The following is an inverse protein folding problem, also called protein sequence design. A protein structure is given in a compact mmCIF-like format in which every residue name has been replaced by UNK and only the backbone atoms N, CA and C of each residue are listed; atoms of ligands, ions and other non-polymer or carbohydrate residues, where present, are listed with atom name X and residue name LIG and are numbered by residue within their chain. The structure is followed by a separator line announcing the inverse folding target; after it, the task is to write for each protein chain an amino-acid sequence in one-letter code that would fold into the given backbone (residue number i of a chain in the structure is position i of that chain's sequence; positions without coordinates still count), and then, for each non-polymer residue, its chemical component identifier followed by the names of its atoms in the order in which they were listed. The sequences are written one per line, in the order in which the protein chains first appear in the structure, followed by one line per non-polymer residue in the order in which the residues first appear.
data_IF_730374603461
#
_entry.id   IF_730374603461
#
_cell.length_a   1.000
_cell.length_b   1.000
_cell.length_c   1.000
_cell.angle_alpha   90.00
_cell.angle_beta   90.00
_cell.angle_gamma   90.00
#
_symmetry.space_group_name_H-M   'P 1'
#
loop_
_entity.id
_entity.type
_entity.pdbx_description
1 polymer ?
#
# COMPACT_ATOMS: atom_id res chain seq x y z
N UNK A 1 -2.72 15.16 19.23
CA UNK A 1 -1.24 14.58 18.88
C UNK A 1 -1.55 13.05 20.03
N UNK A 2 -1.65 12.20 19.36
CA UNK A 2 -1.45 11.23 19.66
C UNK A 2 -0.40 10.16 18.98
N UNK A 3 0.99 9.84 19.41
CA UNK A 3 1.71 9.57 19.22
C UNK A 3 1.63 7.84 19.86
N UNK A 4 1.93 6.78 18.65
CA UNK A 4 1.78 5.53 19.16
C UNK A 4 2.49 5.22 19.89
N UNK A 5 2.67 4.41 21.38
CA UNK A 5 3.61 4.01 22.25
C UNK A 5 5.22 3.37 21.50
N UNK A 6 6.39 4.30 21.49
CA UNK A 6 7.35 3.66 20.68
C UNK A 6 7.48 4.55 19.70
N UNK A 7 6.81 5.48 18.89
CA UNK A 7 7.60 6.14 17.74
C UNK A 7 8.18 6.99 18.25
N UNK A 8 9.50 7.06 18.30
CA UNK A 8 10.19 9.04 18.51
C UNK A 8 10.24 9.22 17.14
N UNK A 9 10.16 10.82 17.53
CA UNK A 9 10.33 11.87 16.07
C UNK A 9 11.56 11.50 15.42
N UNK A 10 12.35 10.68 15.70
CA UNK A 10 13.52 10.35 15.08
C UNK A 10 13.99 9.36 13.80
N UNK A 11 12.25 8.58 13.73
CA UNK A 11 12.60 7.95 12.70
C UNK A 11 12.65 7.68 11.51
N UNK A 12 13.82 7.18 10.95
CA UNK A 12 13.46 7.98 9.19
C UNK A 12 13.51 6.72 8.58
N UNK A 13 12.82 6.81 7.19
CA UNK A 13 13.16 5.39 6.36
C UNK A 13 13.34 6.46 5.03
N UNK A 14 14.08 5.92 4.26
CA UNK A 14 13.98 5.73 2.73
C UNK A 14 12.92 4.93 2.04
N UNK A 15 12.39 3.82 2.42
CA UNK A 15 11.66 2.82 1.81
C UNK A 15 10.32 3.14 1.74
N UNK A 16 9.93 2.99 0.28
CA UNK A 16 8.59 3.85 -0.19
C UNK A 16 8.00 2.40 -1.13
N UNK A 17 6.15 2.33 -0.86
CA UNK A 17 5.64 1.34 -1.74
C UNK A 17 5.38 2.57 -2.60
N UNK A 18 5.48 2.12 -3.99
CA UNK A 18 4.93 2.08 -4.90
C UNK A 18 3.63 1.58 -5.50
N UNK A 19 2.46 2.23 -5.74
CA UNK A 19 1.05 2.02 -5.83
C UNK A 19 0.61 3.23 -6.52
N UNK A 20 -0.65 2.80 -6.94
CA UNK A 20 -1.25 3.55 -8.14
C UNK A 20 -2.06 4.67 -7.13
N UNK A 21 -1.66 6.11 -7.88
CA UNK A 21 -1.77 6.97 -7.00
C UNK A 21 -3.38 7.11 -6.02
N UNK A 22 -4.57 6.63 -7.15
CA UNK A 22 -6.12 6.67 -6.88
C UNK A 22 -6.28 5.75 -5.46
N UNK A 23 -5.33 4.50 -5.40
CA UNK A 23 -5.21 3.36 -4.27
C UNK A 23 -4.51 4.14 -3.33
N UNK A 24 -3.57 5.05 -3.69
CA UNK A 24 -2.61 5.90 -2.38
C UNK A 24 -3.45 6.78 -1.61
N UNK A 25 -4.56 7.74 -2.98
CA UNK A 25 -5.41 8.44 -2.10
C UNK A 25 -6.35 8.44 -1.48
N UNK A 26 -6.97 7.21 -1.51
CA UNK A 26 -8.28 6.25 -0.95
C UNK A 26 -7.37 5.71 0.32
N UNK A 27 -6.55 5.33 0.48
CA UNK A 27 -5.91 5.05 1.71
C UNK A 27 -5.69 6.02 2.43
N UNK A 28 -5.51 6.70 2.24
CA UNK A 28 -4.93 8.12 2.98
C UNK A 28 -6.24 9.12 3.15
N UNK A 29 -7.26 8.78 2.41
CA UNK A 29 -8.90 9.54 2.83
C UNK A 29 -9.15 8.64 3.94
N UNK A 30 -8.50 6.90 4.07
CA UNK A 30 -9.62 6.19 5.01
C UNK A 30 -10.39 5.14 4.53
N UNK A 31 -10.85 5.21 3.13
CA UNK A 31 -11.70 4.59 2.50
C UNK A 31 -11.44 2.65 2.37
N UNK A 32 -10.04 2.43 2.53
CA UNK A 32 -9.52 0.98 2.75
C UNK A 32 -8.35 1.16 3.51
N UNK A 33 -8.03 0.15 3.72
CA UNK A 33 -6.90 -0.08 4.27
C UNK A 33 -5.92 -1.68 3.79
N UNK A 34 -6.62 -2.26 2.61
CA UNK A 34 -6.25 -3.46 2.07
C UNK A 34 -5.64 -3.51 0.55
N UNK A 35 -5.06 -3.93 0.74
CA UNK A 35 -3.79 -3.93 -0.72
C UNK A 35 -3.63 -5.28 -1.18
N UNK A 36 -3.87 -5.24 -2.07
CA UNK A 36 -3.91 -6.84 -3.03
C UNK A 36 -2.44 -7.13 -3.86
N UNK A 37 -1.51 -7.69 -3.78
CA UNK A 37 0.30 -7.27 -4.11
C UNK A 37 -0.34 -8.48 -4.87
N UNK A 38 1.01 -8.86 -6.05
CA UNK A 38 1.34 -9.78 -7.03
C UNK A 38 2.95 -9.89 -6.47
N UNK A 39 3.54 -9.08 -6.26
CA UNK A 39 5.05 -9.22 -6.30
C UNK A 39 5.58 -8.55 -7.87
N UNK A 40 6.58 -8.11 -7.82
CA UNK A 40 7.27 -7.54 -9.19
C UNK A 40 7.83 -8.77 -10.10
N UNK A 41 8.06 -8.15 -11.15
CA UNK A 41 8.77 -9.34 -12.02
C UNK A 41 9.58 -9.99 -12.09
N UNK A 42 11.17 -9.30 -10.92
CA UNK A 42 12.08 -9.85 -10.22
C UNK A 42 11.71 -10.68 -9.31
N UNK A 43 10.59 -10.50 -8.04
CA UNK A 43 10.46 -11.46 -7.25
C UNK A 43 9.82 -12.43 -7.14
N UNK A 44 10.33 -13.19 -6.49
CA UNK A 44 9.48 -14.89 -5.92
C UNK A 44 8.25 -14.62 -5.41
N UNK A 45 7.56 -13.47 -5.05
CA UNK A 45 6.52 -13.16 -4.69
C UNK A 45 6.12 -11.72 -3.64
N UNK A 46 5.53 -11.24 -3.29
CA UNK A 46 5.92 -9.85 -2.38
C UNK A 46 6.54 -9.83 -1.32
N UNK A 47 7.47 -9.29 -1.32
CA UNK A 47 8.41 -9.00 -0.09
C UNK A 47 7.75 -8.06 0.74
N UNK A 48 7.51 -8.47 2.16
CA UNK A 48 6.70 -7.84 3.17
C UNK A 48 7.63 -7.08 4.74
N UNK A 49 8.96 -5.56 4.01
CA UNK A 49 9.62 -5.60 5.00
C UNK A 49 8.87 -4.92 6.27
N UNK A 50 9.33 -5.26 7.29
CA UNK A 50 9.33 -4.62 8.90
C UNK A 50 9.38 -3.10 8.76
N UNK A 51 8.71 -2.13 9.82
CA UNK A 51 8.91 -1.19 9.59
C UNK A 51 7.66 -0.22 9.03
N UNK A 52 8.17 1.10 9.03
CA UNK A 52 7.52 2.02 8.28
C UNK A 52 8.07 2.67 7.42
N UNK A 53 7.06 2.86 6.24
CA UNK A 53 7.46 2.79 4.75
C UNK A 53 6.12 4.09 4.13
N UNK A 54 6.70 4.85 3.06
CA UNK A 54 6.43 5.90 2.23
C UNK A 54 5.22 5.47 1.70
N UNK A 55 4.07 5.59 1.19
CA UNK A 55 3.34 5.44 0.15
C UNK A 55 3.43 6.58 -0.98
N UNK A 56 4.25 5.85 -2.03
CA UNK A 56 5.03 6.42 -2.94
C UNK A 56 3.15 6.63 -4.48
N UNK A 57 2.84 7.27 -4.39
CA UNK A 57 1.92 7.23 -5.97
C UNK A 57 2.48 7.12 -7.12
N UNK A 58 1.75 6.29 -8.07
CA UNK A 58 2.48 5.91 -9.58
C UNK A 58 0.65 6.46 -10.40
N UNK A 59 1.22 6.83 -11.92
CA UNK A 59 -0.19 6.79 -12.79
C UNK A 59 0.08 6.01 -13.50
N UNK A 60 1.45 4.63 -13.35
CA UNK A 60 1.41 4.33 -14.83
C UNK A 60 0.44 3.31 -14.73
N UNK A 61 0.28 2.59 -15.47
CA UNK A 61 -1.43 1.51 -16.27
C UNK A 61 -2.25 1.63 -14.39
N UNK A 62 -2.43 2.79 -13.99
CA UNK A 62 -3.73 2.81 -13.80
C UNK A 62 -5.06 2.97 -14.07
N UNK A 63 -5.03 3.65 -15.13
CA UNK A 63 -6.68 3.15 -16.13
C UNK A 63 -6.82 1.91 -16.65
N UNK A 64 -5.44 1.64 -16.69
CA UNK A 64 -6.15 -0.09 -17.48
C UNK A 64 -6.57 -1.14 -16.70
N UNK A 65 -6.37 -0.90 -15.54
CA UNK A 65 -5.80 -1.65 -14.29
C UNK A 65 -7.53 -1.49 -13.74
N UNK A 66 -7.82 -0.82 -13.41
CA UNK A 66 -9.28 -0.38 -12.94
C UNK A 66 -9.59 -0.15 -11.70
N UNK A 67 -9.76 1.06 -11.06
CA UNK A 67 -10.93 0.80 -9.55
C UNK A 67 -12.08 1.02 -9.74
N UNK A 68 -12.63 0.22 -8.92
CA UNK A 68 -14.16 0.32 -8.13
C UNK A 68 -14.47 1.54 -8.03
N UNK A 69 -16.08 1.55 -8.06
CA UNK A 69 -16.82 2.86 -7.58
C UNK A 69 -16.29 3.63 -6.86
N UNK A 70 -15.70 3.14 -5.18
CA UNK A 70 -15.35 3.28 -4.53
C UNK A 70 -13.82 4.02 -4.60
N UNK A 71 -12.99 3.50 -5.34
CA UNK A 71 -11.35 3.90 -5.76
C UNK A 71 -11.50 4.79 -6.91
N UNK A 72 -12.68 4.84 -7.65
CA UNK A 72 -12.18 5.55 -9.30
C UNK A 72 -12.46 7.06 -8.91
N UNK A 73 -13.34 7.56 -7.61
CA UNK A 73 -13.24 8.89 -7.52
C UNK A 73 -11.88 9.89 -7.08
N UNK A 74 -11.06 8.44 -6.69
CA UNK A 74 -9.54 9.21 -6.20
C UNK A 74 -8.55 9.33 -7.68
N UNK A 75 -8.64 9.02 -8.37
CA UNK A 75 -8.17 9.41 -9.90
C UNK A 75 -8.28 10.82 -10.48
N UNK A 76 -6.67 11.03 -10.12
CA UNK A 76 -6.46 12.15 -10.38
C UNK A 76 -5.25 12.57 -12.12
N UNK A 77 -5.34 13.27 -12.82
CA UNK A 77 -4.93 13.36 -13.33
C UNK A 77 -2.86 13.06 -13.14
N UNK A 78 -2.46 12.84 -14.25
CA UNK A 78 -0.69 12.78 -13.34
C UNK A 78 -0.69 14.10 -13.55
N UNK A 79 -0.26 14.69 -12.30
CA UNK A 79 1.04 15.99 -12.46
C UNK A 79 1.76 16.27 -13.75
N UNK A 80 2.03 17.45 -14.15
CA UNK A 80 2.83 17.88 -15.11
C UNK A 80 3.91 18.12 -14.89
N UNK A 81 4.59 17.53 -13.45
CA UNK A 81 5.52 18.08 -12.62
C UNK A 81 6.82 17.25 -12.66
N UNK A 82 7.74 17.65 -12.58
CA UNK A 82 9.31 17.13 -12.16
C UNK A 82 9.08 16.76 -11.17
N UNK A 83 8.42 16.62 -10.10
CA UNK A 83 8.14 16.25 -8.64
C UNK A 83 7.02 15.15 -8.65
N UNK A 84 7.43 14.52 -7.62
CA UNK A 84 6.44 13.22 -6.67
C UNK A 84 6.17 13.99 -5.22
N UNK A 85 4.73 14.60 -5.29
CA UNK A 85 4.40 14.75 -3.95
C UNK A 85 3.80 13.25 -3.01
N UNK A 86 4.52 13.49 -2.04
CA UNK A 86 4.49 11.93 -1.04
C UNK A 86 3.29 12.51 0.21
N UNK A 87 2.20 12.30 0.29
CA UNK A 87 1.33 12.98 1.38
C UNK A 87 1.41 11.91 2.58
N UNK A 88 1.92 10.66 2.25
CA UNK A 88 1.59 9.93 3.97
C UNK A 88 2.27 8.59 3.89
N UNK A 89 2.43 8.06 4.96
CA UNK A 89 3.05 6.61 5.44
C UNK A 89 2.91 5.73 5.88
N UNK A 90 2.96 4.48 5.98
CA UNK A 90 2.31 3.32 6.54
C UNK A 90 3.24 2.45 7.37
N UNK A 91 2.45 1.69 7.88
CA UNK A 91 2.77 0.28 8.53
C UNK A 91 2.33 -0.95 8.26
N UNK A 92 2.46 -2.02 7.91
CA UNK A 92 2.14 -3.13 8.01
C UNK A 92 1.48 -3.56 9.21
N UNK A 93 0.29 -3.74 9.23
CA UNK A 93 -0.35 -4.72 10.87
C UNK A 93 -0.38 -6.30 10.51
N UNK A 94 -0.71 -6.93 8.65
CA UNK A 94 -0.87 -8.11 8.74
C UNK A 94 -0.39 -8.38 7.07
N UNK A 95 -0.48 -9.19 7.15
CA UNK A 95 -0.26 -10.15 5.76
C UNK A 95 -0.44 -11.47 5.46
N UNK A 96 -0.93 -11.94 4.83
CA UNK A 96 -1.70 -13.16 4.01
C UNK A 96 -1.04 -13.40 2.34
N UNK A 97 -0.90 -14.88 2.26
CA UNK A 97 -0.85 -15.19 1.46
C UNK A 97 -1.85 -16.47 0.27
N UNK A 98 -2.47 -15.40 -0.20
CA UNK A 98 -3.77 -16.17 -0.78
C UNK A 98 -3.61 -16.98 -1.95
N UNK A 99 -4.06 -18.03 -2.17
CA UNK A 99 -3.64 -19.16 -3.36
C UNK A 99 -5.28 -19.58 -3.78
N UNK A 100 -6.14 -19.40 -2.75
CA UNK A 100 -7.94 -20.07 -3.44
C UNK A 100 -8.54 -18.85 -3.80
N UNK A 101 -8.80 -18.97 -4.84
CA UNK A 101 -9.40 -17.85 -6.19
C UNK A 101 -11.02 -17.84 -4.93
N UNK A 102 -11.62 -19.00 -4.41
CA UNK A 102 -12.82 -18.47 -4.26
C UNK A 102 -13.00 -17.62 -2.67
N UNK A 103 -11.49 -17.29 -2.49
CA UNK A 103 -11.37 -16.18 -1.16
C UNK A 103 -11.52 -14.60 -2.15
N UNK A 104 -11.36 -14.60 -3.10
CA UNK A 104 -11.30 -13.35 -4.22
C UNK A 104 -12.76 -12.65 -4.00
N UNK A 105 -13.58 -13.21 -4.13
CA UNK A 105 -15.41 -12.42 -3.62
C UNK A 105 -15.42 -11.97 -2.04
N UNK A 106 -14.70 -12.56 -1.28
CA UNK A 106 -14.90 -12.28 0.07
C UNK A 106 -14.34 -10.80 0.48
N UNK A 107 -13.52 -10.81 -0.25
CA UNK A 107 -12.23 -9.57 0.00
C UNK A 107 -12.54 -8.32 -1.05
N UNK A 108 -13.86 -8.27 -1.98
CA UNK A 108 -14.47 -7.00 -2.68
C UNK A 108 -14.52 -5.87 -1.92
N UNK A 109 -15.22 -6.14 -0.38
CA UNK A 109 -15.67 -5.29 0.76
C UNK A 109 -14.34 -3.75 0.70
N UNK A 110 -13.20 -4.94 0.65
CA UNK A 110 -12.21 -4.64 1.94
C UNK A 110 -10.90 -3.62 0.98
N UNK A 111 -11.33 -3.74 -0.28
CA UNK A 111 -10.13 -2.89 -1.51
C UNK A 111 -10.89 -2.12 -2.40
N UNK A 112 -9.83 -1.26 -3.18
CA UNK A 112 -10.79 -0.34 -4.24
C UNK A 112 -10.60 -0.80 -5.70
N UNK A 113 -9.73 -1.97 -6.37
CA UNK A 113 -9.73 -2.87 -7.13
C UNK A 113 -11.31 -2.92 -7.56
N UNK A 114 -11.26 -3.02 -8.98
CA UNK A 114 -12.37 -3.81 -9.50
C UNK A 114 -11.93 -5.40 -9.43
N UNK A 115 -13.14 -6.06 -9.50
CA UNK A 115 -12.98 -7.69 -9.86
C UNK A 115 -12.20 -8.42 -10.76
N UNK A 116 -12.86 -7.74 -12.00
CA UNK A 116 -11.60 -8.29 -13.68
C UNK A 116 -10.07 -7.88 -13.02
N UNK A 117 -9.97 -6.28 -12.36
CA UNK A 117 -8.25 -5.96 -12.26
C UNK A 117 -7.74 -7.09 -11.32
N UNK A 118 -8.55 -7.85 -10.02
CA UNK A 118 -8.12 -8.47 -8.57
C UNK A 118 -7.50 -10.30 -9.58
N UNK A 119 -8.79 -10.21 -10.10
CA UNK A 119 -8.51 -11.86 -11.08
C UNK A 119 -7.41 -11.80 -11.97
N UNK A 120 -7.25 -10.69 -12.88
CA UNK A 120 -6.36 -10.40 -13.71
C UNK A 120 -4.60 -10.70 -12.56
N UNK A 121 -4.90 -9.83 -11.82
CA UNK A 121 -3.14 -9.95 -10.78
C UNK A 121 -3.30 -11.42 -9.85
N UNK A 122 -4.49 -12.51 -9.85
CA UNK A 122 -4.08 -13.02 -9.33
C UNK A 122 -3.73 -14.56 -10.20
N UNK A 123 -4.42 -14.23 -11.16
CA UNK A 123 -3.67 -15.31 -12.16
C UNK A 123 -2.32 -14.99 -13.21
N UNK A 124 -1.67 -13.74 -12.84
CA UNK A 124 -0.37 -13.21 -13.73
C UNK A 124 0.57 -14.26 -13.17
N UNK A 125 1.29 -14.69 -14.26
CA UNK A 125 2.30 -15.97 -13.83
C UNK A 125 1.59 -17.18 -12.87
N UNK A 126 1.66 -17.41 -11.83
CA UNK A 126 0.87 -18.30 -11.10
C UNK A 126 0.23 -17.24 -10.08
N UNK A 127 -1.05 -18.67 -9.79
CA UNK A 127 -2.53 -18.01 -9.16
C UNK A 127 -1.67 -18.13 -7.57
N UNK A 128 -1.64 -16.55 -6.98
CA UNK A 128 -1.24 -16.45 -5.71
C UNK A 128 -1.47 -14.76 -6.03
N UNK A 129 -2.16 -14.15 -4.92
CA UNK A 129 -1.63 -12.82 -4.24
C UNK A 129 -0.97 -12.82 -2.97
N UNK A 130 -0.55 -11.60 -2.62
CA UNK A 130 -0.15 -11.50 -1.08
C UNK A 130 -1.60 -10.29 -0.72
N UNK A 131 -2.05 -10.09 0.26
CA UNK A 131 -3.45 -9.53 1.49
C UNK A 131 -2.41 -8.99 2.17
N UNK A 132 -2.26 -7.32 2.21
CA UNK A 132 -2.22 -6.81 3.30
C UNK A 132 -2.52 -5.18 3.72
N UNK A 133 -3.15 -5.65 5.01
CA UNK A 133 -3.58 -4.84 6.00
C UNK A 133 -2.45 -3.81 6.56
N UNK A 134 -2.78 -2.75 6.30
CA UNK A 134 -1.68 -1.58 6.06
C UNK A 134 -2.45 -0.75 7.58
N UNK A 135 -1.67 0.28 8.27
CA UNK A 135 -1.79 1.18 8.85
C UNK A 135 -1.59 2.76 8.36
N UNK A 136 -2.21 2.96 7.61
CA UNK A 136 -1.81 4.30 6.96
C UNK A 136 -2.16 5.91 7.75
N UNK A 137 -1.40 6.61 7.71
CA UNK A 137 -0.93 8.30 8.57
C UNK A 137 -0.87 9.37 7.39
N UNK A 138 -1.82 9.82 7.31
CA UNK A 138 -2.11 11.06 6.77
C UNK A 138 -0.75 12.41 6.83
N UNK A 139 0.01 12.65 6.62
CA UNK A 139 0.59 13.91 6.91
C UNK A 139 -0.13 15.66 7.04
N UNK A 140 0.40 16.00 8.14
CA UNK A 140 -0.51 17.22 8.12
C UNK A 140 0.25 18.06 7.16
N UNK A 141 1.69 18.11 6.82
CA UNK A 141 2.14 18.66 5.66
C UNK A 141 3.02 17.92 4.59
N UNK A 142 2.37 17.37 3.10
CA UNK A 142 3.22 16.60 2.21
C UNK A 142 4.49 17.20 1.81
N UNK A 143 5.05 16.00 1.45
CA UNK A 143 6.53 16.13 1.18
C UNK A 143 6.33 16.23 -0.42
N UNK A 144 7.36 16.86 -0.62
CA UNK A 144 7.37 17.07 -2.27
C UNK A 144 9.30 16.92 -2.64
N UNK A 145 9.24 16.24 -3.84
CA UNK A 145 10.75 15.50 -3.84
C UNK A 145 10.65 15.94 -5.47
N UNK A 146 11.79 16.35 -5.65
CA UNK A 146 12.43 15.95 -7.50
C UNK A 146 12.18 14.62 -8.06
N UNK A 147 11.62 14.47 -9.22
CA UNK A 147 11.34 13.34 -9.51
C UNK A 147 12.79 12.43 -9.77
N UNK A 148 12.90 11.20 -9.89
CA UNK A 148 13.75 10.28 -10.24
C UNK A 148 13.76 9.44 -11.27
N UNK A 149 14.42 9.44 -12.32
CA UNK A 149 14.54 7.92 -13.23
C UNK A 149 14.84 6.70 -12.45
N UNK A 150 15.71 6.60 -11.24
CA UNK A 150 15.41 5.51 -10.34
C UNK A 150 14.37 4.72 -9.79
N UNK A 151 13.10 5.52 -9.83
CA UNK A 151 12.10 5.13 -9.24
C UNK A 151 10.94 4.54 -10.73
N UNK A 152 11.80 4.68 -11.92
CA UNK A 152 10.47 4.33 -12.73
C UNK A 152 10.54 2.66 -12.84
N UNK A 153 10.01 2.21 -13.63
CA UNK A 153 10.15 0.95 -13.90
C UNK A 153 8.97 0.10 -12.88
N UNK A 154 8.41 -0.92 -13.44
CA UNK A 154 7.71 -1.90 -12.13
C UNK A 154 8.38 -2.57 -10.89
N UNK A 155 8.67 -1.68 -9.90
CA UNK A 155 9.01 -1.89 -8.79
C UNK A 155 7.82 -1.71 -7.69
N UNK A 156 8.02 -3.15 -6.72
CA UNK A 156 6.59 -2.60 -5.55
C UNK A 156 7.56 -2.36 -4.37
N UNK A 157 8.64 -1.98 -4.53
CA UNK A 157 9.47 -1.34 -3.08
C UNK A 157 10.46 -0.21 -4.00
N UNK A 158 10.59 0.55 -3.78
CA UNK A 158 11.73 1.81 -4.05
C UNK A 158 12.56 2.42 -2.75
N UNK A 159 13.60 2.87 -2.82
CA UNK A 159 14.44 3.75 -2.08
C UNK A 159 14.53 5.14 -2.55
N UNK A 160 13.75 6.19 -1.47
CA UNK A 160 14.22 7.49 -2.21
C UNK A 160 15.20 7.60 -1.70
N UNK A 161 16.04 8.77 -2.06
CA UNK A 161 17.04 9.13 -2.65
C UNK A 161 18.41 9.38 -1.28
N UNK A 162 17.11 9.89 -0.10
CA UNK A 162 17.96 10.22 1.15
C UNK A 162 16.77 9.31 2.82
N UNK A 163 16.49 8.61 3.62
CA UNK A 163 15.85 8.72 4.24
C UNK A 163 15.29 9.95 4.84
N UNK A 164 13.92 9.78 4.68
CA UNK A 164 12.99 11.31 5.32
C UNK A 164 12.65 10.46 6.77
N UNK A 165 13.01 11.90 7.57
CA UNK A 165 12.17 11.48 8.60
C UNK A 165 10.34 11.54 8.55
N UNK A 166 10.20 10.50 9.58
CA UNK A 166 8.76 10.22 10.01
C UNK A 166 8.00 11.64 10.64
N UNK A 167 7.67 12.70 9.57
CA UNK A 167 7.18 13.90 9.80
C UNK A 167 5.34 13.72 10.69
N UNK A 168 4.86 14.43 11.75
CA UNK A 168 3.68 14.50 12.31
C UNK A 168 2.60 14.11 11.14
N UNK A 169 1.67 13.40 12.03
CA UNK A 169 1.06 12.48 10.98
C UNK A 169 -0.33 11.82 12.00
N UNK A 170 -1.50 11.46 11.04
CA UNK A 170 -2.38 11.16 11.85
C UNK A 170 -2.94 9.92 11.33
N UNK A 171 -3.44 8.84 12.09
CA UNK A 171 -3.77 7.34 11.02
C UNK A 171 -5.17 7.97 10.70
N UNK A 172 -5.57 7.09 9.77
CA UNK A 172 -6.80 7.06 8.76
C UNK A 172 -7.36 6.20 8.60
N UNK A 173 -8.59 6.39 8.56
CA UNK A 173 -9.78 4.12 8.77
C UNK A 173 -10.02 3.91 9.89
N UNK A 174 -10.88 2.44 9.40
CA UNK A 174 -11.56 2.36 10.19
C UNK A 174 -10.69 1.78 11.30
N UNK A 175 -11.41 1.41 12.91
CA UNK A 175 -10.25 0.49 13.44
C UNK A 175 -9.90 -0.62 13.38
N UNK A 176 -8.89 -0.97 13.84
CA UNK A 176 -7.52 -2.05 13.64
C UNK A 176 -8.47 -3.05 13.68
N UNK A 177 -8.43 -3.52 14.86
CA UNK A 177 -8.95 -4.67 15.41
C UNK A 177 -10.40 -5.48 14.95
N UNK A 178 -11.57 -4.67 14.54
CA UNK A 178 -12.43 -5.27 13.48
C UNK A 178 -12.12 -5.35 12.20
N UNK A 179 -11.32 -4.99 11.51
CA UNK A 179 -11.00 -5.54 9.84
C UNK A 179 -10.41 -6.39 10.25
N UNK A 180 -8.78 -6.32 10.95
CA UNK A 180 -8.15 -7.43 11.37
C UNK A 180 -8.65 -9.05 11.26
N UNK A 181 -9.67 -8.81 12.37
CA UNK A 181 -10.74 -10.21 12.70
C UNK A 181 -11.43 -10.56 11.63
N UNK A 182 -12.04 -9.26 10.71
CA UNK A 182 -12.87 -10.11 9.48
C UNK A 182 -11.67 -10.46 8.53
N UNK A 183 -10.57 -10.15 8.05
CA UNK A 183 -9.62 -10.75 7.20
C UNK A 183 -9.24 -11.83 7.61
N UNK A 184 -9.36 -12.44 8.60
CA UNK A 184 -8.31 -13.43 9.87
C UNK A 184 -9.93 -14.73 9.30
N UNK A 185 -10.94 -14.20 9.79
CA UNK A 185 -12.39 -14.78 9.19
C UNK A 185 -12.33 -15.43 8.01
N UNK A 186 -11.85 -14.83 6.73
CA UNK A 186 -12.01 -15.12 5.56
C UNK A 186 -10.29 -15.99 4.91
N UNK A 187 -9.42 -15.17 5.58
CA UNK A 187 -8.27 -16.04 5.46
C UNK A 187 -7.54 -16.72 6.23
N UNK A 188 -7.67 -17.00 7.04
CA UNK A 188 -7.50 -17.52 8.07
C UNK A 188 -6.18 -17.01 9.09
N UNK A 189 -5.47 -17.60 9.62
CA UNK A 189 -4.35 -16.33 10.65
C UNK A 189 -3.39 -15.84 9.66
N UNK A 190 -2.49 -14.94 10.09
CA UNK A 190 -1.64 -14.08 9.08
C UNK A 190 -0.82 -14.72 9.41
N UNK A 191 0.22 -14.23 8.19
CA UNK A 191 1.30 -14.85 7.85
C UNK A 191 2.56 -13.60 8.95
N UNK A 192 3.44 -14.47 9.48
CA UNK A 192 4.51 -13.52 9.71
C UNK A 192 5.43 -12.11 9.39
N UNK A 193 5.38 -11.05 9.82
CA UNK A 193 5.61 -10.23 9.16
C UNK A 193 6.96 -10.08 9.57
N UNK A 194 8.22 -9.92 8.49
CA UNK A 194 10.23 -9.95 8.80
C UNK A 194 10.25 -8.87 9.61
N UNK A 195 10.48 -8.75 10.90
CA UNK A 195 11.43 -7.54 11.46
C UNK A 195 12.07 -6.72 10.71
N UNK A 196 12.14 -5.11 10.99
CA UNK A 196 13.13 -3.96 10.34
C UNK A 196 14.54 -4.93 10.16
N UNK A 197 15.17 -4.82 8.80
CA UNK A 197 16.60 -5.41 9.13
C UNK A 197 17.12 -6.82 9.05
N UNK A 198 16.09 -7.58 8.94
CA UNK A 198 16.43 -8.92 8.81
C UNK A 198 16.83 -9.27 7.42
#
# INVERSE_FOLDING_TARGET
MILLPGQTTDSATSLALKEWSGVVEGLLAGESRVLLRKGGIAEKGFACPGGPFWLFPTWSHQQEQGLNNRGARFIRPCPLADTVRIAGWATMEATWTMLDPALLPPLEPWHLLTRASVEKRFQYRHPALTVLLLRPYLLEQPVTLPADPAWDGCHSWLHLQAPLPLQPAHFVGPDCGGLRKALEGILGPSDKIKPPGA
#
